data_IF_843952349242
#
_entry.id   IF_843952349242
#
_cell.length_a   1.000
_cell.length_b   1.000
_cell.length_c   1.000
_cell.angle_alpha   90.00
_cell.angle_beta   90.00
_cell.angle_gamma   90.00
#
_symmetry.space_group_name_H-M   'P 1'
#
loop_
_entity.id
_entity.type
_entity.pdbx_description
1 polymer ?
#
# COMPACT_ATOMS: atom_id res chain seq x y z
N UNK A 1 -23.82 0.55 34.45
CA UNK A 1 -25.37 0.68 33.65
C UNK A 1 -25.77 1.95 32.93
N UNK A 2 -25.69 1.78 31.63
CA UNK A 2 -25.87 3.07 30.89
C UNK A 2 -27.45 3.04 30.30
N UNK A 3 -28.33 3.90 30.79
CA UNK A 3 -30.02 3.73 30.64
C UNK A 3 -30.62 4.42 29.33
N UNK A 4 -30.79 3.94 28.48
CA UNK A 4 -31.42 4.25 27.64
C UNK A 4 -32.63 5.13 27.92
N UNK A 5 -32.79 6.55 27.85
CA UNK A 5 -34.78 7.21 27.79
C UNK A 5 -34.88 7.16 26.63
N UNK A 6 -35.89 6.10 26.40
CA UNK A 6 -36.65 6.49 25.38
C UNK A 6 -38.20 7.33 25.84
N UNK A 7 -37.98 8.43 25.61
CA UNK A 7 -39.02 9.42 25.54
C UNK A 7 -39.69 9.29 24.38
N UNK A 8 -41.43 8.43 24.31
CA UNK A 8 -42.44 8.60 23.29
C UNK A 8 -42.84 9.93 23.04
N UNK A 9 -42.29 10.72 21.51
CA UNK A 9 -42.82 11.59 21.10
C UNK A 9 -43.63 11.17 19.52
N UNK A 10 -44.99 10.96 19.78
CA UNK A 10 -46.09 10.86 18.36
C UNK A 10 -45.49 11.52 17.61
N UNK A 11 -44.89 11.08 16.35
CA UNK A 11 -44.32 11.84 15.60
C UNK A 11 -45.27 11.12 14.11
N UNK A 12 -46.11 11.75 13.55
CA UNK A 12 -46.72 11.51 12.11
C UNK A 12 -45.85 10.52 11.27
N UNK A 13 -46.41 9.20 10.81
CA UNK A 13 -45.56 8.45 9.41
C UNK A 13 -45.43 9.20 8.21
N UNK A 14 -43.71 9.86 8.04
CA UNK A 14 -43.00 10.20 7.31
C UNK A 14 -41.96 9.44 7.46
N UNK A 15 -41.56 8.58 6.45
CA UNK A 15 -40.49 7.74 5.95
C UNK A 15 -39.25 8.71 6.37
N UNK A 16 -38.46 8.66 8.04
CA UNK A 16 -37.50 9.46 8.05
C UNK A 16 -36.25 8.28 8.17
N UNK A 17 -36.02 8.71 6.56
CA UNK A 17 -34.36 8.63 6.46
C UNK A 17 -33.15 8.63 7.81
N UNK A 18 -33.20 7.42 8.49
CA UNK A 18 -31.77 7.94 9.29
C UNK A 18 -30.44 7.43 8.54
N UNK A 19 -29.83 8.67 8.82
CA UNK A 19 -28.05 8.52 8.14
C UNK A 19 -27.92 8.72 9.21
N UNK A 20 -26.94 7.13 9.26
CA UNK A 20 -25.58 6.96 10.40
C UNK A 20 -24.72 7.38 10.15
N UNK A 21 -23.87 8.70 10.35
CA UNK A 21 -22.40 8.97 10.20
C UNK A 21 -21.63 8.64 10.87
N UNK A 22 -21.77 7.45 11.91
CA UNK A 22 -20.90 6.22 12.48
C UNK A 22 -20.03 5.67 11.33
N UNK A 23 -18.61 5.92 11.86
CA UNK A 23 -17.90 4.92 10.61
C UNK A 23 -18.10 3.11 11.52
N UNK A 24 -17.80 2.39 10.35
CA UNK A 24 -18.12 0.84 11.13
C UNK A 24 -16.95 0.68 11.39
N UNK A 25 -16.72 0.44 12.90
CA UNK A 25 -15.86 -0.13 13.81
C UNK A 25 -15.33 -1.64 13.59
N UNK A 26 -14.67 -2.07 12.81
CA UNK A 26 -14.59 -3.70 12.50
C UNK A 26 -13.86 -4.21 13.93
N UNK A 27 -14.68 -4.72 14.79
CA UNK A 27 -14.31 -5.64 16.46
C UNK A 27 -13.32 -6.11 15.58
N UNK A 28 -12.29 -6.28 16.57
CA UNK A 28 -11.25 -7.54 16.56
C UNK A 28 -10.20 -6.95 15.54
N UNK A 29 -10.28 -5.66 14.32
CA UNK A 29 -9.15 -5.41 13.40
C UNK A 29 -7.71 -5.28 14.41
N UNK A 30 -7.44 -4.88 15.13
CA UNK A 30 -6.02 -4.60 15.47
C UNK A 30 -5.41 -5.71 16.41
N UNK A 31 -6.24 -7.44 16.67
CA UNK A 31 -5.87 -8.71 16.84
C UNK A 31 -5.40 -8.98 15.34
N UNK A 32 -6.45 -9.17 14.68
CA UNK A 32 -6.25 -9.68 13.02
C UNK A 32 -4.77 -9.16 12.74
N UNK A 33 -4.86 -7.79 12.74
CA UNK A 33 -3.37 -7.09 12.24
C UNK A 33 -2.41 -7.48 12.89
N UNK A 34 -2.38 -7.56 14.23
CA UNK A 34 -1.06 -8.09 15.04
C UNK A 34 -0.37 -9.30 14.57
N UNK A 35 -1.90 -10.22 14.06
CA UNK A 35 -1.31 -11.70 13.60
C UNK A 35 -0.97 -11.47 12.00
N UNK A 36 -0.96 -10.54 11.48
CA UNK A 36 -0.62 -10.68 9.52
C UNK A 36 -1.77 -10.11 8.85
N UNK A 37 -3.48 -10.58 9.37
CA UNK A 37 -3.89 -10.86 8.68
C UNK A 37 -4.76 -9.31 8.19
N UNK A 38 -5.34 -9.68 7.34
CA UNK A 38 -6.39 -8.04 6.81
C UNK A 38 -6.89 -7.70 7.88
N UNK A 39 -7.39 -6.27 7.99
CA UNK A 39 -8.38 -5.26 8.91
C UNK A 39 -9.55 -6.18 8.80
N UNK A 40 -9.97 -5.97 7.66
CA UNK A 40 -11.80 -5.98 7.29
C UNK A 40 -11.34 -7.52 6.55
N UNK A 41 -12.47 -8.23 7.28
CA UNK A 41 -12.45 -10.05 6.49
C UNK A 41 -12.79 -9.99 4.92
N UNK A 42 -13.23 -9.00 4.25
CA UNK A 42 -13.15 -9.39 2.67
C UNK A 42 -11.99 -8.60 1.82
N UNK A 43 -11.01 -8.12 2.34
CA UNK A 43 -9.66 -7.31 1.64
C UNK A 43 -9.03 -8.66 0.72
N UNK A 44 -8.21 -9.54 1.77
CA UNK A 44 -8.16 -10.81 0.94
C UNK A 44 -7.69 -11.65 2.24
N UNK A 45 -7.24 -12.72 2.03
CA UNK A 45 -7.57 -13.99 2.66
C UNK A 45 -7.98 -15.03 2.24
N UNK A 46 -8.49 -16.28 2.91
CA UNK A 46 -8.58 -17.97 2.30
C UNK A 46 -10.82 -17.42 1.89
N UNK A 47 -10.75 -16.59 2.72
CA UNK A 47 -12.53 -16.44 3.11
C UNK A 47 -12.33 -16.13 1.70
N UNK A 48 -11.51 -14.54 0.91
CA UNK A 48 -11.97 -14.03 0.11
C UNK A 48 -11.62 -14.75 -1.58
N UNK A 49 -9.93 -15.46 -1.28
CA UNK A 49 -9.49 -15.42 -2.64
C UNK A 49 -9.49 -17.02 -2.87
N UNK A 50 -9.86 -18.17 -2.24
CA UNK A 50 -10.58 -19.45 -2.15
C UNK A 50 -11.75 -19.74 -2.97
N UNK A 51 -12.13 -20.51 -3.95
CA UNK A 51 -13.65 -20.41 -4.83
C UNK A 51 -14.25 -20.83 -3.49
N UNK A 52 -15.95 -20.31 -3.63
CA UNK A 52 -16.66 -21.00 -2.71
C UNK A 52 -17.74 -22.35 -3.21
N UNK A 53 -17.44 -23.12 -4.17
CA UNK A 53 -17.55 -24.28 -4.57
C UNK A 53 -16.84 -24.98 -5.33
N UNK A 54 -16.86 -26.25 -5.57
CA UNK A 54 -15.80 -27.01 -6.59
C UNK A 54 -16.63 -27.81 -7.03
N UNK A 55 -16.41 -28.85 -8.82
CA UNK A 55 -17.54 -29.71 -9.32
C UNK A 55 -17.23 -30.96 -8.94
N UNK A 56 -17.85 -31.60 -8.70
CA UNK A 56 -17.67 -33.32 -7.80
C UNK A 56 -16.58 -34.16 -8.52
N UNK A 57 -16.68 -33.71 -9.92
CA UNK A 57 -15.80 -34.70 -10.86
C UNK A 57 -13.92 -33.70 -10.43
N UNK A 58 -14.13 -32.56 -9.57
CA UNK A 58 -12.73 -32.07 -9.21
C UNK A 58 -12.08 -30.87 -10.02
N UNK A 59 -12.97 -30.49 -11.17
CA UNK A 59 -12.28 -29.13 -11.79
C UNK A 59 -12.83 -28.21 -10.94
N UNK A 60 -11.94 -27.48 -11.12
CA UNK A 60 -11.59 -25.77 -10.74
C UNK A 60 -12.77 -25.11 -11.24
N UNK A 61 -13.26 -24.16 -9.81
CA UNK A 61 -14.47 -23.00 -9.94
C UNK A 61 -14.02 -22.22 -11.21
N UNK A 62 -14.53 -21.76 -12.35
CA UNK A 62 -14.53 -20.60 -13.03
C UNK A 62 -14.06 -19.50 -12.22
N UNK A 63 -12.96 -18.52 -13.11
CA UNK A 63 -12.86 -17.01 -11.97
C UNK A 63 -13.84 -16.02 -12.19
N UNK A 64 -14.41 -15.37 -10.97
CA UNK A 64 -15.56 -14.54 -10.91
C UNK A 64 -14.69 -13.15 -11.50
N UNK A 65 -15.23 -12.36 -11.96
CA UNK A 65 -14.99 -11.36 -12.67
C UNK A 65 -14.00 -10.56 -11.33
N UNK A 66 -14.50 -10.30 -10.42
CA UNK A 66 -14.25 -9.03 -9.19
C UNK A 66 -13.01 -10.24 -8.52
N UNK A 67 -13.20 -11.44 -8.70
CA UNK A 67 -11.70 -12.12 -8.52
C UNK A 67 -10.68 -11.46 -9.42
N UNK A 68 -11.01 -11.74 -11.22
CA UNK A 68 -10.20 -11.36 -11.86
C UNK A 68 -9.61 -9.81 -11.80
N UNK A 69 -10.36 -8.85 -11.54
CA UNK A 69 -10.27 -7.36 -11.22
C UNK A 69 -9.18 -7.28 -10.19
N UNK A 70 -9.17 -8.23 -9.56
CA UNK A 70 -8.48 -7.87 -8.08
C UNK A 70 -6.68 -8.63 -8.28
N UNK A 71 -6.95 -9.63 -9.01
CA UNK A 71 -5.81 -10.04 -9.90
C UNK A 71 -5.37 -9.28 -10.58
N UNK A 72 -5.66 -9.16 -11.70
CA UNK A 72 -5.09 -7.93 -12.72
C UNK A 72 -4.80 -6.03 -11.70
N UNK A 73 -5.20 -6.02 -10.99
CA UNK A 73 -4.92 -5.29 -9.58
C UNK A 73 -3.48 -4.95 -9.23
N UNK A 74 -3.86 -6.37 -8.86
CA UNK A 74 -2.41 -6.61 -7.85
C UNK A 74 -1.13 -7.27 -9.11
N UNK A 75 -1.53 -7.52 -9.89
CA UNK A 75 -0.10 -7.55 -11.20
C UNK A 75 0.28 -6.02 -11.51
N UNK A 76 -0.58 -5.02 -11.92
CA UNK A 76 -0.44 -3.56 -12.06
C UNK A 76 0.49 -2.97 -10.66
N UNK A 77 -0.36 -3.59 -9.75
CA UNK A 77 1.05 -2.61 -8.80
C UNK A 77 2.27 -3.16 -8.20
N UNK A 78 2.17 -4.77 -8.95
CA UNK A 78 3.28 -5.56 -8.59
C UNK A 78 4.68 -4.90 -9.97
N UNK A 79 4.03 -5.04 -10.86
CA UNK A 79 4.88 -4.13 -11.99
C UNK A 79 5.23 -2.70 -11.51
N UNK A 80 4.37 -1.76 -11.16
CA UNK A 80 4.99 -0.32 -10.48
C UNK A 80 6.13 -0.33 -9.33
N UNK A 81 5.41 -1.19 -8.29
CA UNK A 81 7.24 -1.64 -7.62
C UNK A 81 8.13 -2.18 -8.32
N UNK A 82 8.16 -2.89 -9.34
CA UNK A 82 9.25 -3.30 -9.95
C UNK A 82 9.94 -2.15 -10.69
N UNK A 83 9.19 -1.23 -11.41
CA UNK A 83 9.87 0.02 -12.29
C UNK A 83 10.23 0.98 -10.76
N UNK A 84 9.89 1.03 -9.96
CA UNK A 84 10.30 2.34 -9.22
C UNK A 84 11.59 1.61 -8.42
N UNK A 85 11.54 0.59 -8.17
CA UNK A 85 12.78 0.00 -7.52
C UNK A 85 14.23 -0.16 -8.41
N UNK A 86 13.72 0.07 -9.79
CA UNK A 86 15.09 -0.25 -10.91
C UNK A 86 15.44 1.14 -11.43
N UNK A 87 14.08 2.38 -10.88
CA UNK A 87 14.53 3.83 -11.54
C UNK A 87 15.04 4.09 -10.26
N UNK A 88 15.16 3.97 -9.02
CA UNK A 88 16.05 3.98 -8.05
C UNK A 88 17.36 3.97 -7.69
N UNK A 89 17.23 2.65 -7.72
CA UNK A 89 18.66 2.01 -7.74
C UNK A 89 19.44 2.43 -9.27
N UNK A 90 19.14 2.85 -10.68
CA UNK A 90 19.91 3.33 -11.57
C UNK A 90 20.01 4.78 -10.94
N UNK A 91 19.07 5.76 -10.53
CA UNK A 91 19.55 7.02 -10.17
C UNK A 91 20.37 6.96 -8.91
N UNK A 92 20.63 5.88 -7.85
CA UNK A 92 21.69 6.00 -7.01
C UNK A 92 23.25 5.61 -7.59
N UNK A 93 23.14 4.72 -8.82
CA UNK A 93 24.46 4.69 -9.42
C UNK A 93 24.69 5.52 -10.01
N UNK A 94 23.93 6.63 -10.90
CA UNK A 94 24.59 7.57 -11.65
C UNK A 94 24.67 8.56 -10.68
N UNK A 95 24.36 8.69 -9.39
CA UNK A 95 24.91 9.61 -8.30
C UNK A 95 25.63 9.53 -8.02
N UNK A 96 26.07 8.16 -7.69
CA UNK A 96 27.64 7.73 -6.93
C UNK A 96 28.93 8.10 -8.22
N UNK A 97 28.65 7.63 -9.52
CA UNK A 97 29.22 7.85 -10.29
C UNK A 97 29.64 9.17 -10.45
N UNK A 98 28.64 10.25 -10.32
CA UNK A 98 28.76 11.82 -10.14
C UNK A 98 29.46 12.13 -8.76
N UNK A 99 29.37 11.71 -7.59
CA UNK A 99 29.83 11.96 -6.37
C UNK A 99 31.55 11.05 -7.10
N UNK A 100 31.84 10.61 -7.48
CA UNK A 100 33.71 9.72 -7.74
C UNK A 100 34.05 10.43 -9.17
N UNK A 101 32.95 11.17 -10.12
CA UNK A 101 33.89 11.77 -11.52
C UNK A 101 34.57 13.38 -10.48
N UNK A 102 33.25 13.74 -9.83
CA UNK A 102 33.53 15.25 -9.18
C UNK A 102 35.16 15.10 -8.18
N UNK A 103 35.06 14.12 -6.92
CA UNK A 103 36.21 13.86 -6.30
C UNK A 103 37.59 13.44 -7.49
N UNK A 104 37.60 12.87 -8.44
CA UNK A 104 38.76 12.84 -9.14
C UNK A 104 38.93 14.33 -9.89
N UNK A 105 37.83 15.07 -10.42
CA UNK A 105 37.72 16.10 -10.56
C UNK A 105 38.57 17.16 -10.03
N UNK A 106 38.45 17.12 -8.94
CA UNK A 106 39.16 17.78 -7.45
C UNK A 106 40.35 17.49 -7.38
N UNK A 107 41.00 16.74 -6.99
CA UNK A 107 42.18 15.80 -7.03
C UNK A 107 43.10 16.15 -8.38
N UNK A 108 42.66 15.85 -9.45
CA UNK A 108 43.19 16.49 -10.74
C UNK A 108 43.28 17.89 -10.54
N UNK A 109 42.62 18.87 -10.05
CA UNK A 109 42.96 20.16 -10.21
C UNK A 109 43.68 20.55 -9.01
N UNK A 110 43.81 20.24 -7.95
CA UNK A 110 44.78 20.26 -6.95
C UNK A 110 46.21 19.64 -7.60
N UNK A 111 46.29 18.32 -8.12
CA UNK A 111 48.00 18.19 -8.71
C UNK A 111 47.94 19.22 -9.70
N UNK A 112 47.16 19.80 -10.20
CA UNK A 112 47.78 20.65 -11.34
C UNK A 112 47.59 22.06 -11.21
N UNK A 113 47.68 22.48 -9.77
CA UNK A 113 48.10 23.58 -9.07
C UNK A 113 49.47 24.12 -9.12
N UNK A 114 49.95 25.10 -9.42
CA UNK A 114 51.07 25.62 -9.42
C UNK A 114 51.10 25.67 -7.69
N UNK A 115 53.19 25.88 -7.26
CA UNK A 115 53.02 26.00 -5.91
C UNK A 115 52.81 27.39 -5.47
N UNK A 116 52.69 27.60 -4.66
CA UNK A 116 52.12 29.36 -3.96
C UNK A 116 53.40 29.85 -4.50
N UNK A 117 53.57 30.82 -4.66
CA UNK A 117 54.55 31.78 -4.90
C UNK A 117 55.50 32.10 -3.32
N UNK A 118 56.48 31.98 -2.75
CA UNK A 118 57.13 32.69 -1.69
C UNK A 118 57.54 33.84 -1.82
N UNK A 119 56.90 34.68 -0.55
CA UNK A 119 57.42 35.98 -0.75
C UNK A 119 58.62 35.57 0.99
N UNK A 120 59.57 35.93 0.45
CA UNK A 120 60.81 36.34 1.73
C UNK A 120 60.98 37.99 1.43
#
# INVERSE_FOLDING_TARGET
ELRLCLTAVNIPLGTSRHITTTSAAYVGSKHRFSKGEAINNSSYGPLVDLPDYTYLDGRPSELSIRQGQRRTKRIELASKVSTYIAEMMEAKKVHQIKLEQKAREREELIRNQLKPKVHE
#
